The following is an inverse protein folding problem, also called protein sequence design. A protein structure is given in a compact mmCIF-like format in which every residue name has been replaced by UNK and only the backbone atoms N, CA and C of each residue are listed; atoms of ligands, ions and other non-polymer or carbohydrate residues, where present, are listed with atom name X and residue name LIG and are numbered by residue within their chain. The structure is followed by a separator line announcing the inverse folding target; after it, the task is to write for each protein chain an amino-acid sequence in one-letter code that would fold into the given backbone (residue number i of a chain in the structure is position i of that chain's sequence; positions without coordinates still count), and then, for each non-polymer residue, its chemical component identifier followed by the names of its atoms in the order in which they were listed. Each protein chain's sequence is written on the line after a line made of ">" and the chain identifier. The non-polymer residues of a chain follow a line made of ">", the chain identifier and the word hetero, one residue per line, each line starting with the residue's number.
data_IF_038261551959
#
_entry.id   IF_038261551959
#
_cell.length_a   1.000
_cell.length_b   1.000
_cell.length_c   1.000
_cell.angle_alpha   90.00
_cell.angle_beta   90.00
_cell.angle_gamma   90.00
#
_symmetry.space_group_name_H-M   'P 1'
#
loop_
_entity.id
_entity.type
_entity.pdbx_description
1 polymer ?
#
# COMPACT_ATOMS: atom_id res chain seq x y z
N UNK A 1 -3.25 15.32 -24.07
CA UNK A 1 -2.95 14.27 -25.38
C UNK A 1 -3.14 13.09 -25.02
N UNK A 2 -4.32 12.43 -25.47
CA UNK A 2 -5.31 11.46 -25.49
C UNK A 2 -4.35 10.44 -26.31
N UNK A 3 -4.19 9.15 -26.33
CA UNK A 3 -3.88 8.08 -27.33
C UNK A 3 -4.90 6.81 -27.25
N UNK A 4 -5.63 6.80 -27.87
CA UNK A 4 -6.60 5.45 -28.44
C UNK A 4 -5.97 4.75 -29.26
N UNK A 5 -6.33 3.45 -28.32
CA UNK A 5 -6.15 2.31 -29.43
C UNK A 5 -7.63 1.07 -29.80
N UNK A 6 -7.69 1.39 -30.63
CA UNK A 6 -8.68 -0.08 -31.39
C UNK A 6 -8.14 -1.19 -31.16
N UNK A 7 -8.77 -2.22 -30.63
CA UNK A 7 -7.77 -3.37 -30.00
C UNK A 7 -8.72 -4.72 -30.36
N UNK A 8 -8.78 -5.35 -30.72
CA UNK A 8 -9.37 -6.46 -31.23
C UNK A 8 -9.88 -7.29 -29.75
N UNK A 9 -11.08 -7.70 -29.85
CA UNK A 9 -11.92 -8.51 -27.87
C UNK A 9 -10.70 -9.55 -27.44
N UNK A 10 -10.09 -10.61 -28.36
CA UNK A 10 -8.94 -11.76 -28.11
C UNK A 10 -7.85 -11.25 -27.97
N UNK A 11 -7.57 -9.74 -28.39
CA UNK A 11 -6.13 -9.39 -27.76
C UNK A 11 -6.04 -8.47 -26.15
N UNK A 12 -7.36 -7.90 -26.25
CA UNK A 12 -7.73 -7.38 -24.97
C UNK A 12 -6.52 -7.38 -23.85
N UNK A 13 -6.58 -8.90 -23.58
CA UNK A 13 -6.05 -8.86 -22.00
C UNK A 13 -4.45 -9.30 -21.92
N UNK A 14 -3.74 -9.05 -23.17
CA UNK A 14 -2.37 -9.56 -23.94
C UNK A 14 -2.25 -7.79 -23.71
N UNK A 15 -2.92 -7.14 -24.20
CA UNK A 15 -2.07 -5.99 -24.70
C UNK A 15 -2.45 -4.95 -22.89
N UNK A 16 -3.63 -5.24 -22.53
CA UNK A 16 -3.42 -4.86 -20.82
C UNK A 16 -1.99 -5.40 -19.94
N UNK A 17 -1.85 -6.41 -20.37
CA UNK A 17 -0.86 -7.26 -19.98
C UNK A 17 0.46 -6.16 -20.04
N UNK A 18 0.83 -6.26 -21.38
CA UNK A 18 1.78 -5.30 -21.33
C UNK A 18 1.98 -4.07 -21.14
N UNK A 19 0.77 -3.43 -21.36
CA UNK A 19 0.73 -1.82 -20.82
C UNK A 19 0.88 -1.95 -19.33
N UNK A 20 0.43 -2.95 -18.56
CA UNK A 20 1.07 -2.86 -17.25
C UNK A 20 2.65 -3.26 -17.38
N UNK A 21 3.08 -4.16 -17.67
CA UNK A 21 4.80 -4.07 -17.96
C UNK A 21 5.70 -2.59 -17.71
N UNK A 22 5.15 -1.81 -18.81
CA UNK A 22 5.22 -0.51 -18.81
C UNK A 22 5.45 0.32 -17.53
N UNK A 23 6.68 0.82 -17.12
CA UNK A 23 6.41 1.75 -16.04
C UNK A 23 5.89 3.10 -16.03
N UNK A 24 6.15 3.59 -16.91
CA UNK A 24 5.41 5.04 -17.13
C UNK A 24 4.13 4.96 -17.61
N UNK A 25 3.22 3.96 -17.60
CA UNK A 25 2.02 3.52 -17.94
C UNK A 25 0.81 3.75 -16.57
N UNK A 26 0.65 4.70 -15.61
CA UNK A 26 -0.42 4.74 -15.08
C UNK A 26 -1.84 4.30 -15.42
N UNK A 27 -2.47 2.92 -15.54
CA UNK A 27 -4.15 3.11 -16.26
C UNK A 27 -4.84 3.43 -14.79
N UNK A 28 -5.39 4.76 -15.18
CA UNK A 28 -6.77 5.30 -14.14
C UNK A 28 -7.03 4.70 -13.21
N UNK A 29 -7.93 3.54 -13.95
CA UNK A 29 -8.59 2.40 -13.59
C UNK A 29 -8.17 1.49 -12.45
N UNK A 30 -8.80 1.65 -11.68
CA UNK A 30 -7.72 0.94 -10.84
C UNK A 30 -8.45 -0.67 -11.13
N UNK A 31 -7.75 -1.41 -10.98
CA UNK A 31 -8.23 -3.15 -11.32
C UNK A 31 -9.51 -3.26 -10.20
N UNK A 32 -10.80 -2.97 -10.32
CA UNK A 32 -11.42 -3.44 -8.89
C UNK A 32 -11.47 -5.08 -8.92
N UNK A 33 -9.93 -4.90 -8.15
CA UNK A 33 -10.17 -6.40 -7.10
C UNK A 33 -11.31 -6.63 -6.27
N UNK A 34 -12.46 -7.32 -6.64
CA UNK A 34 -12.79 -7.36 -5.55
C UNK A 34 -12.48 -8.18 -3.98
N UNK A 35 -11.89 -7.19 -3.60
CA UNK A 35 -11.35 -7.73 -2.09
C UNK A 35 -12.49 -6.92 -0.68
N UNK A 36 -13.33 -7.74 -0.77
CA UNK A 36 -14.38 -7.66 0.29
C UNK A 36 -14.76 -8.42 1.00
N UNK A 37 -14.12 -9.39 1.30
CA UNK A 37 -13.84 -10.28 2.46
C UNK A 37 -12.84 -10.46 3.04
N UNK A 38 -12.43 -10.37 4.40
CA UNK A 38 -10.92 -10.71 5.13
C UNK A 38 -10.17 -10.14 4.99
N UNK A 39 -10.26 -9.00 5.56
CA UNK A 39 -8.98 -8.60 6.05
C UNK A 39 -9.04 -9.21 7.48
N UNK A 40 -8.64 -10.87 7.33
CA UNK A 40 -7.50 -11.11 8.49
C UNK A 40 -6.55 -10.09 8.88
N UNK A 41 -6.39 -9.95 10.05
CA UNK A 41 -5.53 -8.88 10.82
C UNK A 41 -4.26 -9.78 10.20
N UNK A 42 -3.46 -8.80 9.45
CA UNK A 42 -2.64 -9.42 9.06
C UNK A 42 -1.48 -8.96 10.73
N UNK A 43 -1.00 -10.11 10.88
CA UNK A 43 -0.34 -10.02 12.36
C UNK A 43 1.46 -9.35 11.54
N UNK A 44 1.36 -8.50 11.86
CA UNK A 44 2.25 -7.25 11.52
C UNK A 44 3.51 -7.22 12.21
N UNK A 45 3.72 -7.83 13.79
CA UNK A 45 4.24 -8.10 14.77
C UNK A 45 6.36 -8.28 13.76
N UNK A 46 5.82 -9.17 13.14
CA UNK A 46 7.18 -9.56 12.68
C UNK A 46 8.27 -8.87 11.73
N UNK A 47 7.16 -7.67 11.11
CA UNK A 47 7.31 -7.01 9.87
C UNK A 47 8.45 -6.04 10.83
N UNK A 48 7.60 -5.29 11.94
CA UNK A 48 7.64 -4.23 12.79
C UNK A 48 8.98 -4.33 13.29
N UNK A 49 9.17 -5.88 14.17
CA UNK A 49 10.54 -6.08 14.32
C UNK A 49 11.48 -6.34 13.95
N UNK A 50 11.31 -6.80 12.60
CA UNK A 50 12.51 -7.34 11.59
C UNK A 50 13.66 -6.63 11.37
N UNK A 51 13.49 -5.37 11.68
CA UNK A 51 14.71 -4.60 12.11
C UNK A 51 14.62 -4.19 13.41
N UNK A 52 16.06 -3.98 13.66
CA UNK A 52 16.42 -4.27 15.00
C UNK A 52 16.36 -2.48 15.73
N UNK A 53 16.72 -1.39 14.34
CA UNK A 53 16.58 -0.11 14.80
C UNK A 53 15.51 0.26 15.20
N UNK A 54 14.35 -0.16 14.26
CA UNK A 54 12.83 0.20 14.82
C UNK A 54 12.28 -0.58 15.72
N UNK A 55 12.47 -1.72 16.26
CA UNK A 55 12.42 -2.28 17.04
C UNK A 55 12.98 -1.85 18.49
N UNK A 56 13.75 -1.25 18.53
CA UNK A 56 14.25 -0.64 19.69
C UNK A 56 13.77 1.16 19.64
N UNK A 57 13.36 1.42 18.95
CA UNK A 57 12.24 2.55 18.20
C UNK A 57 10.83 2.52 19.19
N UNK A 58 10.77 1.23 18.20
CA UNK A 58 9.28 1.53 19.24
C UNK A 58 9.00 0.98 20.54
N UNK A 59 9.99 0.22 21.13
CA UNK A 59 10.34 -0.50 22.84
C UNK A 59 10.20 1.14 23.62
N UNK A 60 10.96 2.30 23.33
CA UNK A 60 11.19 3.14 23.86
C UNK A 60 10.14 4.16 23.35
N UNK A 61 9.34 4.27 22.43
CA UNK A 61 8.01 4.90 22.37
C UNK A 61 7.28 4.14 23.24
N UNK A 62 7.11 3.01 23.10
CA UNK A 62 5.97 2.12 24.09
C UNK A 62 6.06 2.62 25.95
N UNK A 63 7.21 2.99 25.77
CA UNK A 63 8.18 3.07 27.71
C UNK A 63 7.28 4.30 27.83
N UNK A 64 7.95 5.33 26.88
CA UNK A 64 7.63 6.65 27.07
C UNK A 64 5.61 7.01 27.18
N UNK A 65 4.84 6.70 26.39
CA UNK A 65 3.63 6.41 26.45
C UNK A 65 3.25 6.09 27.65
N UNK A 66 3.77 4.51 28.08
CA UNK A 66 3.15 4.08 29.91
C UNK A 66 3.70 4.96 30.69
N UNK A 67 4.65 6.15 30.57
CA UNK A 67 4.99 6.89 31.26
C UNK A 67 4.24 8.66 31.17
N UNK A 68 3.48 8.42 30.48
CA UNK A 68 2.50 9.74 30.03
C UNK A 68 3.22 11.21 29.22
N UNK A 69 4.74 10.05 28.91
CA UNK A 69 5.64 11.35 28.40
C UNK A 69 5.21 11.43 26.84
N UNK A 70 3.72 11.92 26.71
CA UNK A 70 3.66 12.18 25.09
C UNK A 70 3.59 13.53 24.92
N UNK A 71 3.11 14.17 23.35
CA UNK A 71 3.32 14.99 22.67
C UNK A 71 2.05 14.97 21.92
N UNK A 72 0.67 16.02 22.32
CA UNK A 72 -0.32 16.28 21.92
C UNK A 72 0.08 16.97 20.20
N UNK A 73 -0.55 16.68 19.40
CA UNK A 73 -0.05 17.23 18.14
C UNK A 73 -1.49 17.48 17.38
N UNK A 74 -2.53 18.29 16.46
CA UNK A 74 -3.46 18.80 16.06
C UNK A 74 -2.92 18.12 14.58
N UNK A 75 -4.06 17.18 13.63
CA UNK A 75 -3.72 16.88 12.86
C UNK A 75 -5.03 17.81 11.62
N UNK A 76 -4.66 18.58 10.92
CA UNK A 76 -5.42 18.78 9.95
C UNK A 76 -5.66 17.78 8.59
N UNK A 77 -6.85 18.21 9.07
CA UNK A 77 -7.79 16.70 7.73
C UNK A 77 -7.66 17.68 6.74
#
# INVERSE_FOLDING_TARGET
>A
MEIVFDVPADRVAFMLEMLSSINYVKNPRPRRVRKSADVKEQDTTEYLLSSEANAESLRRSIAQLRRGEVVQVEIAD
#
